data_IF_214091421470
#
_entry.id   IF_214091421470
#
_cell.length_a   1.000
_cell.length_b   1.000
_cell.length_c   1.000
_cell.angle_alpha   90.00
_cell.angle_beta   90.00
_cell.angle_gamma   90.00
#
_symmetry.space_group_name_H-M   'P 1'
#
loop_
_entity.id
_entity.type
_entity.pdbx_description
1 polymer ?
#
# COMPACT_ATOMS: atom_id res chain seq x y z
N UNK A 1 -22.30 -17.13 -17.15
CA UNK A 1 -21.70 -16.36 -15.49
C UNK A 1 -20.58 -15.26 -16.21
N UNK A 2 -20.52 -14.03 -15.72
CA UNK A 2 -19.51 -13.05 -16.20
C UNK A 2 -18.59 -13.11 -14.71
N UNK A 3 -17.48 -12.64 -14.92
CA UNK A 3 -16.67 -12.74 -13.41
C UNK A 3 -16.65 -11.13 -13.08
N UNK A 4 -17.36 -11.09 -11.65
CA UNK A 4 -17.45 -10.06 -11.16
C UNK A 4 -15.90 -9.33 -11.28
N UNK A 5 -16.10 -7.99 -11.64
CA UNK A 5 -15.09 -6.74 -11.83
C UNK A 5 -14.71 -6.91 -10.38
N UNK A 6 -12.88 -6.81 -10.83
CA UNK A 6 -12.02 -6.92 -9.67
C UNK A 6 -12.02 -5.25 -8.91
N UNK A 7 -11.96 -5.61 -7.46
CA UNK A 7 -11.90 -4.53 -6.51
C UNK A 7 -10.62 -4.18 -7.00
N UNK A 8 -10.21 -3.14 -5.91
CA UNK A 8 -9.22 -1.68 -6.02
C UNK A 8 -8.20 -3.00 -5.37
N UNK A 9 -8.47 -3.15 -4.03
CA UNK A 9 -7.09 -4.12 -3.33
C UNK A 9 -6.92 -5.32 -4.14
N UNK A 10 -7.89 -5.52 -5.12
CA UNK A 10 -7.27 -6.96 -5.57
C UNK A 10 -6.22 -6.91 -6.72
N UNK A 11 -6.19 -5.49 -7.17
CA UNK A 11 -4.71 -4.73 -7.92
C UNK A 11 -3.59 -5.05 -7.19
N UNK A 12 -3.48 -3.96 -5.76
CA UNK A 12 -3.02 -3.93 -5.28
C UNK A 12 -1.78 -4.74 -4.41
N UNK A 13 -2.97 -6.02 -3.84
CA UNK A 13 -2.53 -7.21 -3.45
C UNK A 13 -1.53 -7.81 -4.45
N UNK A 14 -1.88 -7.96 -5.82
CA UNK A 14 -1.31 -8.81 -6.85
C UNK A 14 0.05 -7.83 -7.08
N UNK A 15 0.27 -6.40 -7.40
CA UNK A 15 0.77 -5.61 -7.63
C UNK A 15 1.96 -6.35 -6.14
N UNK A 16 1.52 -6.24 -4.76
CA UNK A 16 2.50 -5.93 -3.96
C UNK A 16 3.14 -7.22 -3.77
N UNK A 17 2.34 -8.46 -4.08
CA UNK A 17 3.09 -9.49 -4.06
C UNK A 17 4.20 -9.95 -4.92
N UNK A 18 3.80 -9.31 -6.33
CA UNK A 18 4.84 -9.88 -7.76
C UNK A 18 6.14 -8.59 -6.79
N UNK A 19 6.01 -7.40 -6.35
CA UNK A 19 7.16 -6.49 -5.97
C UNK A 19 8.15 -7.45 -4.79
N UNK A 20 7.00 -8.12 -4.00
CA UNK A 20 7.94 -8.75 -3.18
C UNK A 20 9.28 -9.82 -3.75
N UNK A 21 8.22 -10.75 -4.60
CA UNK A 21 9.16 -11.46 -5.23
C UNK A 21 10.21 -11.05 -6.30
N UNK A 22 10.15 -10.38 -6.73
CA UNK A 22 11.19 -8.96 -7.56
C UNK A 22 12.35 -8.90 -6.65
N UNK A 23 12.02 -8.12 -5.21
CA UNK A 23 12.51 -7.66 -4.37
C UNK A 23 14.07 -8.79 -3.76
N UNK A 24 12.73 -9.82 -3.91
CA UNK A 24 13.46 -10.74 -2.73
C UNK A 24 14.32 -11.39 -3.51
N UNK A 25 14.24 -11.64 -4.93
CA UNK A 25 14.58 -12.38 -5.45
C UNK A 25 15.95 -11.90 -6.15
N UNK A 26 16.17 -10.52 -6.15
CA UNK A 26 17.08 -9.52 -6.23
C UNK A 26 18.06 -9.50 -5.19
N UNK A 27 17.95 -10.27 -3.79
CA UNK A 27 18.82 -10.00 -2.84
C UNK A 27 19.45 -11.64 -2.05
N UNK A 28 19.27 -12.47 -3.75
CA UNK A 28 19.65 -13.65 -3.91
C UNK A 28 20.93 -13.47 -4.99
N UNK A 29 21.95 -12.92 -4.64
CA UNK A 29 23.75 -12.73 -5.31
C UNK A 29 23.87 -13.36 -6.39
N UNK A 30 23.56 -15.02 -6.08
CA UNK A 30 24.06 -16.31 -7.04
C UNK A 30 22.45 -16.18 -8.44
N UNK A 31 21.81 -16.08 -8.55
CA UNK A 31 20.54 -15.59 -9.05
C UNK A 31 21.05 -14.59 -10.35
N UNK A 32 22.13 -13.13 -9.89
CA UNK A 32 21.98 -12.02 -10.59
C UNK A 32 20.77 -11.87 -11.27
N UNK A 33 19.48 -11.37 -10.50
CA UNK A 33 18.37 -11.08 -11.26
C UNK A 33 18.51 -9.69 -11.24
N UNK A 34 18.19 -9.33 -12.20
CA UNK A 34 19.02 -7.50 -12.35
C UNK A 34 17.36 -7.01 -13.37
N UNK A 35 16.63 -7.43 -13.84
CA UNK A 35 15.64 -6.93 -14.82
C UNK A 35 14.41 -8.01 -14.65
N UNK A 36 13.26 -7.70 -15.71
CA UNK A 36 12.08 -8.82 -15.79
C UNK A 36 12.23 -10.12 -15.99
N UNK A 37 13.48 -9.72 -16.90
CA UNK A 37 13.33 -10.80 -18.26
C UNK A 37 14.01 -12.18 -17.63
N UNK A 38 15.14 -12.03 -16.41
CA UNK A 38 15.74 -12.96 -15.31
C UNK A 38 14.86 -13.03 -14.68
N UNK A 39 14.10 -12.72 -13.74
CA UNK A 39 12.98 -12.84 -13.00
C UNK A 39 11.92 -13.58 -13.48
N UNK A 40 11.55 -13.72 -14.38
CA UNK A 40 10.54 -14.23 -15.22
C UNK A 40 10.61 -15.74 -15.68
N UNK A 41 12.38 -15.59 -15.99
CA UNK A 41 13.26 -17.01 -16.37
C UNK A 41 13.37 -17.55 -15.32
N UNK A 42 13.70 -17.08 -14.24
CA UNK A 42 13.91 -17.81 -12.63
C UNK A 42 12.21 -18.21 -12.02
N UNK A 43 11.47 -17.71 -12.12
CA UNK A 43 10.43 -18.00 -11.96
C UNK A 43 9.64 -19.09 -12.67
N UNK A 44 9.87 -19.23 -13.83
CA UNK A 44 9.02 -19.91 -14.66
C UNK A 44 10.25 -21.91 -14.70
N UNK A 45 11.49 -21.32 -14.64
CA UNK A 45 12.22 -22.76 -14.58
C UNK A 45 11.81 -23.12 -12.92
N UNK A 46 11.16 -22.62 -12.42
CA UNK A 46 10.88 -23.39 -10.94
C UNK A 46 10.04 -23.80 -10.30
N UNK A 47 8.96 -23.52 -11.76
CA UNK A 47 7.67 -24.08 -11.70
C UNK A 47 7.00 -25.42 -12.59
N UNK A 48 5.92 -25.56 -12.80
CA UNK A 48 5.69 -26.59 -13.60
C UNK A 48 4.80 -25.88 -14.84
N UNK A 49 5.06 -24.83 -14.80
CA UNK A 49 4.08 -23.85 -15.75
C UNK A 49 5.04 -23.52 -17.07
N UNK A 50 4.27 -23.23 -18.14
CA UNK A 50 5.40 -22.98 -19.22
C UNK A 50 5.34 -21.29 -19.42
N UNK A 51 6.43 -20.58 -19.60
CA UNK A 51 7.23 -19.21 -20.48
C UNK A 51 5.42 -18.40 -20.66
N UNK A 52 5.24 -19.63 -21.45
CA UNK A 52 4.30 -18.92 -22.73
C UNK A 52 3.15 -18.24 -22.22
N UNK A 53 2.75 -18.47 -20.98
CA UNK A 53 1.43 -18.14 -20.43
C UNK A 53 1.57 -16.62 -20.21
N UNK A 54 2.86 -16.15 -20.14
CA UNK A 54 3.41 -14.42 -19.73
C UNK A 54 2.60 -13.95 -18.40
N UNK A 55 2.28 -14.51 -17.64
CA UNK A 55 1.47 -14.48 -16.34
C UNK A 55 2.32 -13.51 -15.53
N UNK A 56 3.21 -13.67 -15.58
CA UNK A 56 4.09 -12.94 -14.38
C UNK A 56 4.02 -11.17 -15.02
N UNK A 57 4.32 -11.63 -16.77
CA UNK A 57 4.02 -9.85 -16.82
C UNK A 57 2.19 -9.03 -16.42
N UNK A 58 1.46 -10.46 -16.52
CA UNK A 58 0.05 -9.85 -15.97
C UNK A 58 0.28 -9.25 -14.94
N UNK A 59 0.94 -10.20 -13.65
CA UNK A 59 0.73 -9.87 -11.77
C UNK A 59 1.48 -8.77 -11.79
N UNK A 60 2.74 -8.49 -12.38
CA UNK A 60 3.50 -6.89 -12.56
C UNK A 60 2.18 -6.23 -12.61
N UNK A 61 1.36 -6.18 -13.52
CA UNK A 61 0.13 -4.80 -13.63
C UNK A 61 -0.93 -5.08 -12.64
N UNK A 62 -0.99 -6.58 -12.06
CA UNK A 62 -2.38 -6.55 -11.11
C UNK A 62 -3.49 -7.13 -12.10
N UNK A 63 -2.89 -7.57 -13.36
CA UNK A 63 -4.08 -8.06 -14.49
C UNK A 63 -4.45 -9.34 -14.42
N UNK A 64 -4.37 -10.45 -13.20
CA UNK A 64 -4.27 -11.56 -13.16
C UNK A 64 -4.08 -11.78 -11.08
N UNK A 65 -5.05 -12.84 -11.33
CA UNK A 65 -5.07 -13.28 -9.75
C UNK A 65 -3.83 -14.30 -9.76
N UNK A 66 -2.97 -14.58 -8.63
CA UNK A 66 -2.22 -15.83 -9.04
C UNK A 66 -2.86 -16.95 -8.13
N UNK A 67 -2.40 -18.01 -9.10
CA UNK A 67 -3.35 -19.28 -8.87
C UNK A 67 -3.02 -20.21 -7.92
N UNK A 68 -3.34 -21.15 -7.19
CA UNK A 68 -3.19 -21.71 -5.96
C UNK A 68 -1.57 -22.44 -6.41
N UNK A 69 -1.39 -23.07 -7.68
CA UNK A 69 -0.08 -23.70 -7.95
C UNK A 69 0.96 -22.48 -7.63
N UNK A 70 0.49 -21.65 -8.27
CA UNK A 70 1.92 -20.66 -8.33
C UNK A 70 2.39 -19.88 -6.58
N UNK A 71 1.06 -19.92 -6.20
CA UNK A 71 1.42 -19.24 -4.64
C UNK A 71 2.69 -20.56 -3.58
N UNK A 72 2.39 -21.81 -3.78
CA UNK A 72 2.84 -22.75 -3.62
C UNK A 72 4.12 -22.88 -4.27
N UNK A 73 3.97 -22.82 -5.49
CA UNK A 73 5.77 -22.74 -6.19
C UNK A 73 6.35 -21.32 -5.70
N UNK A 74 5.90 -20.53 -5.61
CA UNK A 74 6.56 -18.88 -5.26
C UNK A 74 7.42 -19.22 -3.75
N UNK A 75 6.10 -19.50 -2.66
CA UNK A 75 6.46 -20.21 -1.59
C UNK A 75 7.59 -20.71 -1.38
N UNK A 76 7.96 -21.91 -1.92
CA UNK A 76 9.20 -22.88 -1.75
C UNK A 76 10.07 -22.19 -2.36
N UNK A 77 10.16 -21.05 -3.50
CA UNK A 77 11.45 -20.56 -3.72
C UNK A 77 12.11 -18.59 -3.38
N UNK A 78 10.58 -18.69 -2.73
CA UNK A 78 11.17 -16.96 -2.10
C UNK A 78 9.89 -17.25 -0.33
N UNK A 79 10.61 -17.81 0.20
CA UNK A 79 9.33 -17.88 1.57
C UNK A 79 8.71 -16.28 1.82
N UNK A 80 7.77 -16.58 2.30
CA UNK A 80 6.93 -15.33 3.06
C UNK A 80 6.25 -14.54 1.87
N UNK A 81 6.47 -14.98 0.64
CA UNK A 81 5.27 -15.18 -0.34
C UNK A 81 3.59 -15.20 -0.29
N UNK A 82 3.47 -16.16 0.77
CA UNK A 82 2.48 -16.23 0.81
C UNK A 82 1.60 -15.27 2.22
N UNK A 83 2.71 -15.06 2.84
CA UNK A 83 1.67 -14.27 4.17
C UNK A 83 1.25 -12.79 3.27
N UNK A 84 2.25 -12.31 2.04
CA UNK A 84 2.15 -10.78 1.04
C UNK A 84 0.95 -11.06 0.58
N UNK A 85 0.08 -11.99 0.04
CA UNK A 85 -0.71 -12.27 -0.81
C UNK A 85 -2.05 -12.81 0.12
N UNK A 86 -1.52 -13.38 1.37
CA UNK A 86 -2.84 -13.58 2.16
C UNK A 86 -3.20 -12.39 3.30
N UNK A 87 -2.29 -11.77 3.28
CA UNK A 87 -2.47 -10.38 4.07
C UNK A 87 -3.91 -9.76 4.42
N UNK A 88 -4.43 -10.04 5.70
CA UNK A 88 -5.86 -9.38 5.80
C UNK A 88 -6.28 -8.21 5.40
N UNK A 89 -5.04 -7.56 5.15
CA UNK A 89 -4.97 -5.82 5.08
C UNK A 89 -5.71 -5.35 3.37
N UNK A 90 -5.99 -6.70 3.06
CA UNK A 90 -6.55 -6.45 1.17
C UNK A 90 -7.81 -6.78 1.71
N UNK A 91 -8.24 -7.10 2.36
CA UNK A 91 -9.99 -7.23 3.07
C UNK A 91 -10.49 -6.21 3.93
N UNK A 92 -9.44 -5.45 4.20
CA UNK A 92 -10.35 -4.16 4.62
C UNK A 92 -11.47 -3.53 4.10
N UNK A 93 -11.77 -3.47 3.14
CA UNK A 93 -12.71 -2.38 2.32
C UNK A 93 -14.16 -3.00 2.43
N UNK A 94 -13.87 -4.37 2.39
CA UNK A 94 -14.97 -5.54 2.74
C UNK A 94 -15.45 -6.18 3.82
N UNK A 95 -14.67 -5.85 4.89
CA UNK A 95 -14.46 -6.29 6.01
C UNK A 95 -15.49 -5.74 7.42
N UNK A 96 -16.22 -6.87 8.02
CA UNK A 96 -17.00 -5.62 9.14
C UNK A 96 -16.32 -6.25 10.43
N UNK A 97 -15.94 -5.00 10.82
CA UNK A 97 -14.84 -5.27 11.68
C UNK A 97 -15.56 -5.19 12.84
N UNK A 98 -15.58 -5.91 14.10
CA UNK A 98 -15.69 -6.62 15.19
C UNK A 98 -15.11 -6.69 16.48
N UNK A 99 -15.05 -6.54 17.58
CA UNK A 99 -14.12 -6.70 18.84
C UNK A 99 -13.66 -7.90 18.61
N UNK A 100 -14.27 -8.84 18.79
CA UNK A 100 -13.74 -10.39 18.47
C UNK A 100 -12.81 -10.59 17.08
N UNK A 101 -13.11 -10.23 16.16
CA UNK A 101 -12.38 -9.70 15.09
C UNK A 101 -11.30 -9.50 14.85
N UNK A 102 -11.26 -7.80 15.45
CA UNK A 102 -10.34 -6.94 15.71
C UNK A 102 -9.25 -8.37 16.56
N UNK A 103 -9.60 -8.54 17.77
CA UNK A 103 -8.90 -9.22 18.63
C UNK A 103 -8.06 -10.32 18.47
N UNK A 104 -8.83 -11.08 17.36
CA UNK A 104 -8.40 -12.26 16.62
C UNK A 104 -7.23 -11.72 16.12
N UNK A 105 -7.50 -10.76 14.77
CA UNK A 105 -6.69 -10.12 13.90
C UNK A 105 -5.39 -9.82 14.67
N UNK A 106 -5.27 -8.75 15.44
CA UNK A 106 -4.17 -8.51 16.62
C UNK A 106 -3.31 -9.78 17.07
N UNK A 107 -4.29 -10.78 17.68
CA UNK A 107 -3.45 -11.58 18.11
C UNK A 107 -2.31 -12.24 16.65
N UNK A 108 -3.52 -12.11 15.58
CA UNK A 108 -2.26 -12.65 14.09
C UNK A 108 -1.47 -12.18 13.44
N UNK A 109 -1.23 -11.12 14.28
CA UNK A 109 -0.19 -9.81 13.87
C UNK A 109 1.38 -11.18 13.94
N UNK A 110 2.48 -10.74 13.65
CA UNK A 110 3.75 -10.90 13.14
C UNK A 110 3.84 -10.64 14.78
N UNK A 111 4.89 -11.93 15.33
CA UNK A 111 5.26 -11.85 16.82
C UNK A 111 6.19 -10.49 17.27
N UNK A 112 6.39 -9.57 16.76
CA UNK A 112 7.27 -8.62 16.56
C UNK A 112 6.70 -7.14 16.91
N UNK A 113 5.73 -7.13 16.20
CA UNK A 113 4.50 -6.19 16.33
C UNK A 113 3.53 -6.62 17.57
N UNK A 114 3.11 -7.59 17.29
CA UNK A 114 1.74 -8.22 18.57
C UNK A 114 1.90 -7.44 19.70
N UNK A 115 3.53 -7.86 20.38
CA UNK A 115 4.05 -7.38 21.36
C UNK A 115 3.26 -5.79 21.89
N UNK A 116 3.28 -5.38 21.37
CA UNK A 116 2.71 -3.64 20.92
C UNK A 116 1.92 -3.50 20.88
N UNK A 117 0.72 -4.66 20.58
CA UNK A 117 -0.78 -4.16 20.23
C UNK A 117 -1.69 -5.06 21.14
N UNK A 118 -1.09 -5.75 21.53
CA UNK A 118 -2.03 -6.46 22.75
C UNK A 118 -1.09 -7.23 23.35
N UNK A 119 -1.63 -7.70 24.78
CA UNK A 119 -1.45 -8.25 25.98
C UNK A 119 -1.55 -9.52 25.29
N UNK A 120 -0.27 -10.72 25.56
CA UNK A 120 -0.69 -12.27 25.67
C UNK A 120 -1.88 -12.81 26.49
N UNK A 121 -1.62 -12.12 27.35
CA UNK A 121 -2.43 -12.72 28.66
C UNK A 121 -3.98 -12.45 28.94
N UNK A 122 -4.27 -10.87 28.75
CA UNK A 122 -5.96 -10.72 29.02
C UNK A 122 -6.41 -10.34 27.67
N UNK A 123 -6.10 -10.95 26.56
CA UNK A 123 -6.48 -10.36 25.13
C UNK A 123 -7.15 -8.73 25.28
N UNK A 124 -7.04 -8.25 26.15
CA UNK A 124 -6.92 -6.51 25.79
C UNK A 124 -5.57 -6.03 24.85
N UNK A 125 -6.08 -4.82 23.99
CA UNK A 125 -4.95 -4.67 23.46
C UNK A 125 -4.58 -3.39 24.05
N UNK A 126 -3.20 -3.08 24.06
CA UNK A 126 -2.22 -2.54 24.75
C UNK A 126 -2.62 -0.66 25.07
N UNK A 127 -1.98 -0.01 26.39
CA UNK A 127 -2.45 1.39 26.10
C UNK A 127 -1.72 1.96 25.16
N UNK A 128 -1.86 2.58 24.38
CA UNK A 128 -0.98 3.23 23.31
C UNK A 128 -1.26 4.17 23.57
N UNK A 129 0.69 5.24 22.62
CA UNK A 129 1.20 6.16 22.94
C UNK A 129 1.77 6.26 21.83
N UNK A 130 2.05 7.78 21.13
CA UNK A 130 3.07 8.03 20.12
C UNK A 130 4.09 7.08 20.28
N UNK A 131 5.09 6.78 21.19
CA UNK A 131 6.22 6.08 20.70
C UNK A 131 5.90 4.70 20.68
N UNK A 132 5.03 4.45 21.37
CA UNK A 132 4.60 2.69 20.61
C UNK A 132 4.11 2.95 19.11
N UNK A 133 3.05 3.80 18.67
CA UNK A 133 2.93 3.64 17.08
C UNK A 133 3.99 4.15 16.42
N UNK A 134 5.21 5.35 16.88
CA UNK A 134 6.34 5.39 15.84
C UNK A 134 6.91 3.95 16.47
N UNK A 135 7.34 2.70 16.97
CA UNK A 135 7.98 2.09 16.74
C UNK A 135 7.20 1.00 15.91
N UNK A 136 5.82 0.90 16.01
CA UNK A 136 5.05 -0.34 14.82
C UNK A 136 5.47 0.78 13.68
N UNK A 137 5.46 1.91 13.19
CA UNK A 137 5.82 2.22 11.97
C UNK A 137 7.34 2.08 11.49
N UNK A 138 8.19 1.78 12.27
CA UNK A 138 9.54 1.47 12.09
C UNK A 138 9.66 0.06 11.31
N UNK A 139 8.72 -1.00 11.62
CA UNK A 139 8.61 -2.13 10.51
C UNK A 139 8.49 -2.29 9.46
N UNK A 140 9.54 -3.35 8.91
CA UNK A 140 9.27 -3.40 7.17
C UNK A 140 8.27 -4.33 6.58
N UNK A 141 7.14 -4.45 7.49
CA UNK A 141 5.89 -5.09 6.77
C UNK A 141 4.62 -4.84 6.81
N UNK A 142 3.53 -5.11 6.25
CA UNK A 142 2.61 -4.71 5.86
C UNK A 142 1.60 -4.43 7.73
N UNK A 143 2.05 -5.48 8.80
CA UNK A 143 1.42 -5.69 9.85
C UNK A 143 1.69 -4.37 10.59
N UNK A 144 2.45 -3.18 9.80
CA UNK A 144 3.32 -2.18 10.52
C UNK A 144 1.55 -1.02 10.31
N UNK A 145 1.32 -1.49 8.72
CA UNK A 145 0.25 -0.54 8.41
C UNK A 145 -0.96 -0.96 9.35
N UNK A 146 -1.06 -2.67 9.26
CA UNK A 146 -2.45 -3.18 9.45
C UNK A 146 -2.47 -2.91 10.90
N UNK A 147 -1.44 -2.94 11.69
CA UNK A 147 -1.83 -2.81 13.37
C UNK A 147 -2.55 -1.38 13.42
N UNK A 148 -1.70 -0.34 12.77
CA UNK A 148 -2.23 0.65 13.37
C UNK A 148 -3.66 0.98 12.36
N UNK A 149 -4.43 0.45 11.67
CA UNK A 149 -5.53 0.35 11.21
C UNK A 149 -6.36 -0.53 12.00
N UNK A 150 -6.04 -1.58 12.73
CA UNK A 150 -6.93 -2.77 13.99
C UNK A 150 -6.92 -1.67 15.17
N UNK A 151 -5.64 -0.71 15.53
CA UNK A 151 -5.93 0.41 16.81
C UNK A 151 -6.85 1.27 16.58
N UNK A 152 -7.21 1.50 15.04
CA UNK A 152 -8.19 2.73 14.89
C UNK A 152 -9.40 2.06 15.09
N UNK A 153 -9.35 0.84 14.01
CA UNK A 153 -10.92 0.64 14.47
C UNK A 153 -11.71 -0.01 15.93
N UNK A 154 -10.01 -0.66 16.38
CA UNK A 154 -10.75 -0.70 18.21
C UNK A 154 -11.01 0.83 18.70
N UNK A 155 -10.67 1.54 18.61
CA UNK A 155 -10.91 2.77 19.02
C UNK A 155 -12.51 3.42 18.81
N UNK A 156 -12.46 3.25 17.80
CA UNK A 156 -14.22 3.29 17.54
C UNK A 156 -14.88 2.66 18.10
N UNK A 157 -14.84 1.32 17.95
CA UNK A 157 -16.01 0.14 19.02
C UNK A 157 -15.52 0.62 20.44
N UNK A 158 -14.70 1.30 20.99
CA UNK A 158 -14.91 1.73 22.60
C UNK A 158 -15.03 3.15 22.51
N UNK A 159 -15.64 3.39 21.40
CA UNK A 159 -15.97 5.16 21.69
C UNK A 159 -14.44 5.98 22.18
N UNK A 160 -13.25 5.44 21.69
CA UNK A 160 -11.78 6.18 22.14
C UNK A 160 -11.47 6.70 20.76
N UNK A 161 -12.01 8.12 20.71
CA UNK A 161 -11.60 9.10 19.80
C UNK A 161 -10.25 9.72 20.04
N UNK A 162 -9.35 9.62 21.33
CA UNK A 162 -8.05 10.03 21.32
C UNK A 162 -7.42 9.18 20.65
N UNK A 163 -7.52 7.84 20.99
CA UNK A 163 -6.86 6.68 20.39
C UNK A 163 -7.24 6.74 18.61
N UNK A 164 -8.54 7.09 18.33
CA UNK A 164 -8.50 7.02 17.31
C UNK A 164 -7.66 7.85 16.28
N UNK A 165 -7.30 9.44 16.83
CA UNK A 165 -6.74 10.41 16.24
C UNK A 165 -5.47 10.31 16.25
N UNK A 166 -4.78 9.41 17.74
CA UNK A 166 -3.23 9.06 17.44
C UNK A 166 -2.88 8.14 16.47
N UNK A 167 -3.94 7.21 15.94
CA UNK A 167 -3.60 6.47 14.96
C UNK A 167 -3.60 7.34 13.55
N UNK A 168 -4.72 7.82 13.56
CA UNK A 168 -4.85 9.12 12.26
C UNK A 168 -3.50 9.57 11.74
N UNK A 169 -3.22 10.68 13.11
CA UNK A 169 -2.04 11.33 13.03
C UNK A 169 -0.65 10.48 12.54
N UNK A 170 -0.72 9.22 13.58
CA UNK A 170 0.87 8.52 12.97
C UNK A 170 0.87 7.65 11.72
N UNK A 171 -0.12 7.55 10.99
CA UNK A 171 -0.41 7.68 9.98
C UNK A 171 -0.06 8.45 8.76
N UNK A 172 -1.09 9.85 9.34
CA UNK A 172 -0.07 11.00 8.61
C UNK A 172 1.22 11.71 8.25
N UNK A 173 1.46 11.07 9.64
CA UNK A 173 2.75 11.77 10.00
C UNK A 173 4.25 11.26 9.30
N UNK A 174 3.88 9.84 8.79
CA UNK A 174 4.89 8.68 8.59
C UNK A 174 4.21 7.69 7.29
N UNK A 175 3.54 8.60 6.34
CA UNK A 175 3.04 7.49 5.02
C UNK A 175 4.50 7.41 4.33
N UNK A 176 5.35 8.41 4.45
CA UNK A 176 6.70 8.32 3.37
C UNK A 176 7.69 7.45 4.18
N UNK A 177 7.72 7.35 5.42
CA UNK A 177 8.67 6.34 6.29
C UNK A 177 7.59 5.18 5.88
N UNK A 178 6.75 4.68 6.06
CA UNK A 178 5.85 3.47 6.05
C UNK A 178 6.46 2.43 4.27
N UNK A 179 6.13 3.93 3.28
CA UNK A 179 6.67 3.57 1.88
C UNK A 179 8.00 2.83 2.03
N UNK A 180 9.10 3.51 2.33
CA UNK A 180 10.58 3.36 2.25
C UNK A 180 10.78 2.08 3.08
N UNK A 181 10.06 1.67 4.34
CA UNK A 181 10.55 0.75 5.38
C UNK A 181 9.58 -0.94 4.23
N UNK A 182 8.50 -0.65 3.92
CA UNK A 182 7.87 -1.33 3.07
C UNK A 182 8.08 -1.23 1.47
N UNK A 183 9.48 -1.84 1.23
CA UNK A 183 9.82 -1.08 -0.26
C UNK A 183 8.87 -2.13 -1.29
N UNK A 184 8.22 -3.26 -1.40
CA UNK A 184 7.37 -3.93 -2.07
C UNK A 184 5.75 -3.38 -2.57
N UNK A 185 5.71 -2.08 -1.77
CA UNK A 185 4.33 -1.37 -1.38
C UNK A 185 4.44 -0.14 -2.69
N UNK A 186 5.72 0.08 -2.97
CA UNK A 186 5.87 1.32 -3.88
C UNK A 186 4.99 1.56 -4.90
N UNK A 187 4.30 0.68 -5.50
CA UNK A 187 4.15 0.98 -6.78
C UNK A 187 2.28 0.79 -6.58
N UNK A 188 1.91 0.10 -5.70
CA UNK A 188 0.67 -0.14 -4.95
C UNK A 188 -0.05 0.54 -3.69
N UNK A 189 0.98 1.14 -3.26
CA UNK A 189 0.43 2.24 -2.13
C UNK A 189 -0.51 3.00 -2.47
N UNK A 190 -0.78 3.43 -3.86
CA UNK A 190 -1.81 4.34 -4.31
C UNK A 190 -3.37 3.79 -3.54
N UNK A 191 -3.21 2.64 -3.97
CA UNK A 191 -4.92 2.10 -4.10
C UNK A 191 -5.02 1.73 -2.33
N UNK A 192 -3.60 1.18 -1.66
CA UNK A 192 -4.47 1.06 0.08
C UNK A 192 -4.26 1.99 0.47
N UNK A 193 -3.67 3.36 -0.11
CA UNK A 193 -3.61 4.45 0.92
C UNK A 193 -5.47 4.98 0.81
N UNK A 194 -5.41 4.78 -0.39
CA UNK A 194 -7.05 5.34 -0.98
C UNK A 194 -7.97 4.42 0.07
N UNK A 195 -8.30 3.42 0.11
CA UNK A 195 -8.81 3.07 0.94
C UNK A 195 -8.79 2.73 2.53
N UNK A 196 -7.53 2.79 2.74
CA UNK A 196 -7.11 3.18 4.13
C UNK A 196 -7.81 4.83 4.81
N UNK A 197 -7.50 5.68 4.04
CA UNK A 197 -8.24 6.86 4.68
C UNK A 197 -9.56 7.26 3.69
N UNK A 198 -10.04 6.50 3.01
CA UNK A 198 -11.47 6.84 2.92
C UNK A 198 -12.36 6.07 4.37
N UNK A 199 -11.45 5.53 5.04
CA UNK A 199 -12.01 5.17 6.18
C UNK A 199 -11.27 5.48 7.70
N UNK A 200 -9.64 6.22 7.81
CA UNK A 200 -9.84 6.72 8.73
C UNK A 200 -9.95 8.10 8.84
N UNK A 201 -10.41 8.99 10.05
CA UNK A 201 -10.69 10.10 10.11
C UNK A 201 -10.12 10.60 11.48
N UNK A 202 -10.09 12.20 11.31
CA UNK A 202 -9.72 12.78 12.57
C UNK A 202 -11.11 13.00 13.13
N UNK A 203 -11.09 12.89 14.49
CA UNK A 203 -12.88 13.42 14.96
C UNK A 203 -12.32 14.24 16.19
N UNK A 204 -12.98 16.00 16.00
CA UNK A 204 -12.58 16.40 17.28
C UNK A 204 -14.12 16.95 17.66
N UNK A 205 -14.35 17.41 18.78
CA UNK A 205 -15.46 17.91 19.14
C UNK A 205 -15.08 19.76 19.17
N UNK A 206 -16.30 19.82 18.73
CA UNK A 206 -16.79 21.22 19.57
C UNK A 206 -17.87 21.16 20.15
N UNK A 207 -17.35 21.90 21.11
CA UNK A 207 -18.42 22.25 22.58
C UNK A 207 -18.29 20.90 23.25
N UNK A 208 -19.49 20.02 23.35
CA UNK A 208 -19.59 18.80 24.16
C UNK A 208 -20.43 18.10 23.46
N UNK A 209 -21.09 17.90 22.47
CA UNK A 209 -21.73 17.14 21.73
C UNK A 209 -21.47 16.78 19.87
N UNK A 210 -21.02 18.01 19.49
CA UNK A 210 -20.63 18.20 17.98
C UNK A 210 -19.69 17.59 17.75
N UNK A 211 -19.21 16.55 17.02
CA UNK A 211 -18.38 15.82 16.56
C UNK A 211 -17.51 16.39 14.97
N UNK A 212 -16.66 16.98 15.09
CA UNK A 212 -15.84 17.53 13.69
C UNK A 212 -15.27 16.86 13.31
N UNK A 213 -15.90 15.73 11.91
CA UNK A 213 -14.30 15.03 11.20
C UNK A 213 -13.94 15.55 10.08
N UNK A 214 -12.83 15.37 10.33
CA UNK A 214 -11.49 15.92 9.13
C UNK A 214 -11.20 14.26 8.49
N UNK A 215 -11.44 14.73 7.17
CA UNK A 215 -10.49 13.87 5.79
C UNK A 215 -9.13 14.37 6.01
N UNK A 216 -8.26 12.68 5.73
CA UNK A 216 -6.91 12.89 5.77
C UNK A 216 -7.15 12.89 3.88
N UNK A 217 -6.55 13.92 2.94
CA UNK A 217 -5.59 13.93 1.81
C UNK A 217 -4.52 13.89 1.73
N UNK A 218 -4.47 12.15 1.80
CA UNK A 218 -2.97 11.71 1.54
C UNK A 218 -1.95 12.04 0.09
N UNK A 219 -2.90 12.55 -0.92
CA UNK A 219 -1.89 12.47 -2.31
C UNK A 219 -1.86 14.48 -1.92
N UNK A 220 -1.81 15.21 -1.13
CA UNK A 220 -2.37 16.54 -0.15
C UNK A 220 -0.89 16.33 0.58
N UNK A 221 -0.52 15.25 1.16
CA UNK A 221 0.27 15.56 2.38
C UNK A 221 1.69 14.46 1.31
N UNK A 222 1.60 13.91 0.37
CA UNK A 222 2.58 13.27 -0.73
C UNK A 222 2.95 15.11 -1.39
N UNK A 223 2.32 15.60 -1.89
CA UNK A 223 2.71 16.76 -2.58
C UNK A 223 3.51 18.00 -1.43
N UNK A 224 2.94 18.31 -0.49
CA UNK A 224 3.66 19.17 0.59
C UNK A 224 4.63 18.82 1.27
N UNK A 225 4.32 17.38 2.18
CA UNK A 225 5.24 16.71 2.88
C UNK A 225 6.65 15.70 2.75
N UNK A 226 6.27 15.35 1.31
CA UNK A 226 7.36 14.15 1.39
C UNK A 226 8.79 15.00 0.30
N UNK A 227 9.73 14.11 0.91
CA UNK A 227 11.14 14.59 0.09
C UNK A 227 10.74 14.19 -1.75
N UNK A 228 11.65 14.62 -2.36
CA UNK A 228 11.28 15.16 -3.65
C UNK A 228 11.58 13.61 -4.17
N UNK A 229 12.42 12.66 -3.82
CA UNK A 229 12.48 11.71 -4.77
C UNK A 229 11.87 10.85 -4.65
N UNK A 230 11.02 10.73 -3.11
CA UNK A 230 10.01 9.45 -2.95
C UNK A 230 8.66 10.33 -3.98
N UNK A 231 8.39 11.44 -3.67
CA UNK A 231 7.44 12.48 -3.75
C UNK A 231 7.16 11.58 -5.49
N UNK A 232 8.21 11.99 -6.35
CA UNK A 232 8.23 11.57 -7.94
C UNK A 232 8.16 10.34 -8.26
N UNK A 233 8.63 9.15 -7.19
CA UNK A 233 8.80 7.85 -7.53
C UNK A 233 6.71 7.53 -7.40
N UNK A 234 5.94 7.70 -6.58
CA UNK A 234 5.21 7.87 -6.13
C UNK A 234 4.26 8.73 -7.34
N UNK A 235 4.44 9.52 -7.92
CA UNK A 235 3.69 9.98 -8.92
C UNK A 235 4.01 9.37 -10.44
N UNK A 236 4.90 9.06 -10.65
CA UNK A 236 5.27 7.77 -11.94
C UNK A 236 4.35 6.48 -11.63
N UNK A 237 4.73 5.89 -10.27
CA UNK A 237 3.62 4.89 -10.14
C UNK A 237 2.08 5.08 -10.30
N UNK A 238 1.45 5.77 -10.00
CA UNK A 238 0.23 6.53 -9.99
C UNK A 238 0.20 6.76 -11.50
N UNK A 239 1.03 7.40 -12.37
CA UNK A 239 0.76 7.66 -13.33
C UNK A 239 0.59 5.79 -14.47
N UNK A 240 1.49 5.19 -14.15
CA UNK A 240 1.62 3.98 -14.55
C UNK A 240 0.45 3.13 -14.41
N UNK A 241 -0.10 3.48 -13.47
CA UNK A 241 -1.52 3.04 -13.45
C UNK A 241 -2.27 3.33 -13.95
N UNK A 242 -2.50 4.86 -13.88
CA UNK A 242 -3.72 5.24 -14.85
C UNK A 242 -3.45 5.05 -16.52
N UNK A 243 -2.16 4.84 -16.97
CA UNK A 243 -2.34 4.15 -18.36
C UNK A 243 -2.84 2.99 -18.49
N UNK A 244 -2.96 2.26 -17.74
CA UNK A 244 -4.13 0.88 -17.73
C UNK A 244 -5.51 1.08 -17.61
N UNK A 245 -6.36 1.18 -19.01
CA UNK A 245 -7.47 1.35 -19.36
C UNK A 245 -8.16 0.97 -17.87
N UNK A 246 -8.00 -0.41 -17.90
CA UNK A 246 -8.98 -1.01 -16.85
C UNK A 246 -8.98 -0.09 -15.28
N UNK A 247 -7.70 0.16 -14.47
CA UNK A 247 -7.62 0.32 -13.91
C UNK A 247 -7.86 2.12 -13.38
N UNK A 248 -7.45 3.05 -15.09
CA UNK A 248 -8.00 4.50 -15.12
C UNK A 248 -9.29 5.10 -15.09
N UNK A 249 -10.35 3.73 -14.74
CA UNK A 249 -11.75 4.26 -14.70
C UNK A 249 -12.30 4.08 -12.96
N UNK A 250 -11.32 3.59 -11.99
CA UNK A 250 -10.89 3.57 -10.91
C UNK A 250 -10.59 5.33 -10.18
N UNK A 251 -9.87 5.70 -10.76
CA UNK A 251 -8.93 7.09 -10.62
C UNK A 251 -9.94 8.02 -10.63
N UNK A 252 -11.10 8.05 -11.64
CA UNK A 252 -11.52 8.91 -13.12
C UNK A 252 -12.29 10.25 -11.72
N UNK A 253 -12.54 10.32 -10.46
CA UNK A 253 -12.45 11.08 -9.24
C UNK A 253 -11.56 11.63 -8.60
N UNK A 254 -10.38 10.85 -8.82
CA UNK A 254 -9.31 11.47 -7.24
C UNK A 254 -8.55 12.56 -8.01
N UNK A 255 -8.31 13.33 -7.05
CA UNK A 255 -7.71 14.97 -7.00
C UNK A 255 -6.38 14.22 -7.07
N UNK A 256 -5.46 14.74 -8.28
CA UNK A 256 -4.13 14.28 -8.13
C UNK A 256 -3.61 16.27 -7.73
N UNK A 257 -2.57 16.49 -6.82
CA UNK A 257 -2.30 17.15 -6.01
C UNK A 257 -0.78 17.25 -6.70
N UNK A 258 -0.18 18.72 -7.34
CA UNK A 258 1.43 18.84 -7.72
C UNK A 258 1.68 20.12 -7.68
N UNK A 259 2.84 20.36 -7.19
CA UNK A 259 3.41 21.74 -7.45
C UNK A 259 3.86 22.14 -8.40
N UNK A 260 4.08 23.37 -8.53
CA UNK A 260 3.96 24.36 -9.70
C UNK A 260 5.74 23.72 -10.43
N UNK A 261 6.60 23.76 -9.13
CA UNK A 261 8.01 23.02 -9.33
C UNK A 261 7.97 21.72 -9.66
N UNK A 262 6.95 20.79 -9.58
CA UNK A 262 7.38 19.26 -9.93
C UNK A 262 6.35 18.72 -10.85
N UNK A 263 5.55 20.04 -11.85
CA UNK A 263 4.85 19.90 -12.87
C UNK A 263 6.40 20.48 -13.36
N UNK A 264 6.55 21.11 -13.30
CA UNK A 264 7.80 21.29 -14.86
C UNK A 264 8.80 20.19 -14.70
N UNK A 265 9.26 20.02 -13.41
CA UNK A 265 10.16 18.14 -13.58
C UNK A 265 9.42 17.26 -14.37
N UNK A 266 7.86 16.68 -13.84
CA UNK A 266 7.33 15.98 -14.43
C UNK A 266 7.10 16.09 -15.99
N UNK A 267 7.10 17.27 -16.95
CA UNK A 267 6.97 17.40 -17.91
C UNK A 267 8.34 17.19 -18.56
N UNK A 268 9.49 17.01 -18.19
CA UNK A 268 11.05 16.39 -18.08
C UNK A 268 11.07 15.28 -18.43
N UNK A 269 12.19 15.25 -19.41
CA UNK A 269 11.93 13.52 -19.37
C UNK A 269 12.99 12.92 -18.09
N UNK A 270 12.74 12.27 -16.80
CA UNK A 270 13.05 11.76 -16.31
C UNK A 270 13.59 10.22 -15.77
N UNK A 271 14.66 9.72 -15.84
CA UNK A 271 15.12 8.56 -15.80
C UNK A 271 14.44 7.72 -14.36
N UNK A 272 14.01 6.42 -14.93
CA UNK A 272 13.25 5.77 -13.52
C UNK A 272 14.47 4.57 -13.37
N UNK A 273 15.45 4.48 -14.26
CA UNK A 273 16.55 3.47 -14.29
C UNK A 273 17.37 4.45 -15.03
N UNK A 274 18.61 3.95 -15.06
CA UNK A 274 20.18 4.64 -15.88
C UNK A 274 19.20 4.33 -16.86
N UNK A 275 18.80 3.35 -17.82
CA UNK A 275 18.48 2.75 -19.16
C UNK A 275 16.75 3.11 -19.48
N UNK A 276 15.78 3.95 -18.93
CA UNK A 276 14.33 4.29 -18.73
C UNK A 276 14.01 5.41 -18.58
N UNK A 277 14.06 6.70 -19.89
CA UNK A 277 13.40 7.71 -19.90
C UNK A 277 11.74 8.09 -19.75
N UNK A 278 11.27 8.23 -18.96
CA UNK A 278 9.84 8.61 -18.86
C UNK A 278 9.37 10.06 -19.32
N UNK A 279 8.86 10.07 -20.04
CA UNK A 279 8.27 11.75 -20.45
C UNK A 279 7.02 11.73 -20.18
N UNK A 280 6.91 12.46 -18.69
CA UNK A 280 5.25 12.31 -18.23
C UNK A 280 5.04 13.56 -18.76
N UNK A 281 3.77 13.44 -19.64
CA UNK A 281 2.79 14.18 -20.16
C UNK A 281 1.53 14.39 -19.88
N UNK A 282 1.68 14.65 -18.39
CA UNK A 282 0.32 14.50 -17.54
C UNK A 282 -1.14 15.32 -17.82
N UNK A 283 -0.66 16.58 -18.78
CA UNK A 283 -1.78 17.50 -18.86
C UNK A 283 -2.76 16.36 -20.25
N UNK A 284 -2.03 15.00 -20.81
CA UNK A 284 -3.07 14.21 -21.34
C UNK A 284 -3.80 13.23 -20.94
N UNK A 285 -3.13 12.97 -19.49
CA UNK A 285 -4.13 11.55 -18.62
C UNK A 285 -4.84 12.56 -17.51
N UNK A 286 -4.77 13.51 -16.70
CA UNK A 286 -5.18 14.30 -15.78
C UNK A 286 -5.63 15.13 -16.08
N UNK A 287 -5.99 15.69 -17.03
CA UNK A 287 -6.36 17.02 -17.46
C UNK A 287 -7.27 17.89 -16.33
N UNK A 288 -8.46 17.44 -16.06
CA UNK A 288 -9.65 17.90 -14.74
C UNK A 288 -9.13 17.41 -13.81
N UNK A 289 -8.06 16.90 -12.93
CA UNK A 289 -8.15 16.37 -11.68
C UNK A 289 -6.81 16.70 -11.49
N UNK A 290 -5.89 17.36 -11.89
CA UNK A 290 -4.52 18.00 -11.42
C UNK A 290 -4.92 19.93 -10.65
N UNK A 291 -4.97 19.58 -9.55
CA UNK A 291 -4.92 20.82 -8.86
C UNK A 291 -3.18 21.17 -8.20
N UNK A 292 -2.98 22.17 -9.14
CA UNK A 292 -1.75 23.06 -8.81
C UNK A 292 -2.02 23.63 -8.18
N UNK A 293 -1.08 23.82 -7.24
CA UNK A 293 -0.99 24.83 -6.12
C UNK A 293 0.37 25.38 -5.97
N UNK A 294 0.72 26.63 -5.54
CA UNK A 294 1.74 27.44 -4.81
C UNK A 294 2.00 27.31 -3.24
N UNK A 295 3.13 26.61 -3.54
CA UNK A 295 3.65 26.65 -2.38
C UNK A 295 3.43 28.39 -1.60
#
# INVERSE_FOLDING_TARGET
MGRNARGILEYAKTITWFDYLFNEAKKLKHLNITNDYKFYKFMYSNSKHSPEDKLFKKYKFGLSTPQKSWKESTEKNIPGATCIIQHPIWDIENTKFTSNKIINDMHNLSSDIRSYVISDGLGCPQPICYPTLEKIISFENLDAIYSIYLLYQWGLIINNYELCNYCAIALEKNLETLLLNISYLHRSHIFLFDIIFDKIRKISYRGLTIADVTNINWRLLRAKNWISDIRMNSYVSEYELFKKSVISEKFKNKEIYISNSDSLILHAKIATDPNDLITLNLNKFFPSHIILYSN
#
